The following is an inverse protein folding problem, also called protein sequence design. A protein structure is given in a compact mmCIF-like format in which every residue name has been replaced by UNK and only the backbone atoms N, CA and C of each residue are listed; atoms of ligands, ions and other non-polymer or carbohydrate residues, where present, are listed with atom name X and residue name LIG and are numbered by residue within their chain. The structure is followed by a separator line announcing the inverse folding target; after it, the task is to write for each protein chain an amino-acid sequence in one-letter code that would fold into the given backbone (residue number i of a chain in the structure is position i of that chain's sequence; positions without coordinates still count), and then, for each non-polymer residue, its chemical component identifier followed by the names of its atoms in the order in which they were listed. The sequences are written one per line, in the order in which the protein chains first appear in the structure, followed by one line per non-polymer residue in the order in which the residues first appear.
data_IF_985035744791
#
_entry.id   IF_985035744791
#
_cell.length_a   1.000
_cell.length_b   1.000
_cell.length_c   1.000
_cell.angle_alpha   90.00
_cell.angle_beta   90.00
_cell.angle_gamma   90.00
#
_symmetry.space_group_name_H-M   'P 1'
#
loop_
_entity.id
_entity.type
_entity.pdbx_description
1 polymer ?
#
# COMPACT_ATOMS: atom_id res chain seq x y z
N UNK A 1 11.90 53.38 1.51
CA UNK A 1 13.07 52.49 0.20
C UNK A 1 13.95 51.58 1.61
N UNK A 2 13.97 50.75 1.87
CA UNK A 2 13.03 49.91 0.58
C UNK A 2 12.82 48.49 1.43
N UNK A 3 11.97 48.13 1.44
CA UNK A 3 11.36 46.83 1.28
C UNK A 3 12.23 45.53 1.82
N UNK A 4 11.58 44.58 3.12
CA UNK A 4 11.47 43.02 2.64
C UNK A 4 12.21 42.13 1.69
N UNK A 5 12.73 41.44 2.40
CA UNK A 5 13.12 40.12 2.02
C UNK A 5 12.60 39.18 2.90
N UNK A 6 11.38 38.77 2.12
CA UNK A 6 10.85 37.52 2.47
C UNK A 6 11.13 36.60 1.89
N UNK A 7 12.02 35.66 2.42
CA UNK A 7 12.57 34.57 1.70
C UNK A 7 11.53 33.78 1.79
N UNK A 8 11.35 32.61 0.38
CA UNK A 8 10.20 31.54 0.08
C UNK A 8 10.14 31.05 1.54
N UNK A 9 9.15 30.97 1.65
CA UNK A 9 8.70 30.35 3.53
C UNK A 9 9.09 28.40 2.78
N UNK A 10 9.25 27.92 3.29
CA UNK A 10 9.77 26.37 2.97
C UNK A 10 8.09 26.39 3.04
N UNK A 11 7.56 25.68 1.25
CA UNK A 11 6.23 25.30 0.98
C UNK A 11 5.43 24.14 2.07
N UNK A 12 5.12 24.57 3.01
CA UNK A 12 4.30 23.46 4.00
C UNK A 12 3.50 22.30 3.86
N UNK A 13 3.70 21.63 2.14
CA UNK A 13 3.05 20.50 2.08
C UNK A 13 3.67 19.55 2.69
N UNK A 14 3.40 18.46 3.15
CA UNK A 14 4.19 17.11 3.30
C UNK A 14 5.23 16.61 2.59
N UNK A 15 6.27 16.40 2.55
CA UNK A 15 6.69 15.40 1.66
C UNK A 15 6.14 13.94 1.17
N UNK A 16 6.22 13.75 -0.36
CA UNK A 16 5.17 12.45 -0.70
C UNK A 16 5.53 11.47 0.22
N UNK A 17 6.66 11.28 1.03
CA UNK A 17 6.60 9.80 1.89
C UNK A 17 6.27 10.34 3.25
N UNK A 18 6.07 11.36 3.55
CA UNK A 18 5.22 11.60 4.67
C UNK A 18 3.30 11.29 4.45
N UNK A 19 3.07 11.77 3.32
CA UNK A 19 1.56 11.12 2.72
C UNK A 19 1.46 9.94 2.49
N UNK A 20 2.05 9.13 2.07
CA UNK A 20 1.89 7.64 2.24
C UNK A 20 2.02 6.89 3.55
N UNK A 21 2.92 7.27 4.05
CA UNK A 21 3.05 7.05 5.76
C UNK A 21 1.70 7.57 6.43
N UNK A 22 1.37 8.57 6.26
CA UNK A 22 -0.02 8.70 7.26
C UNK A 22 -1.03 7.96 6.63
N UNK A 23 -1.48 7.89 5.15
CA UNK A 23 -2.34 7.18 5.04
C UNK A 23 -2.47 5.66 5.11
N UNK A 24 -1.24 4.73 5.41
CA UNK A 24 -0.69 3.65 5.60
C UNK A 24 -1.12 3.57 7.75
N UNK A 25 -0.90 4.41 8.11
CA UNK A 25 -0.95 4.76 9.63
C UNK A 25 -2.50 4.86 10.00
N UNK A 26 -3.30 5.34 9.05
CA UNK A 26 -5.12 5.45 8.81
C UNK A 26 -5.58 3.83 9.21
N UNK A 27 -4.77 3.08 8.06
CA UNK A 27 -5.16 2.01 7.38
C UNK A 27 -5.09 0.73 8.37
N UNK A 28 -3.92 1.18 9.37
CA UNK A 28 -3.71 0.28 10.39
C UNK A 28 -4.55 0.41 11.34
N UNK A 29 -4.98 1.57 11.70
CA UNK A 29 -5.88 1.95 12.61
C UNK A 29 -7.32 1.66 12.58
N UNK A 30 -7.44 1.65 11.11
CA UNK A 30 -8.90 1.23 10.60
C UNK A 30 -9.07 -0.45 10.78
N UNK A 31 -8.49 -1.03 10.55
CA UNK A 31 -7.88 -2.31 10.29
C UNK A 31 -7.97 -2.91 12.06
N UNK A 32 -7.05 -2.15 12.86
CA UNK A 32 -7.38 -2.71 14.25
C UNK A 32 -8.56 -2.43 15.17
N UNK A 33 -9.11 -1.52 14.62
CA UNK A 33 -10.42 -0.83 14.83
C UNK A 33 -11.47 -2.21 14.67
N UNK A 34 -11.34 -2.74 13.06
CA UNK A 34 -12.41 -3.29 12.60
C UNK A 34 -12.09 -4.83 13.53
N UNK A 35 -10.77 -5.07 14.15
CA UNK A 35 -10.32 -6.22 14.57
C UNK A 35 -11.12 -6.50 15.85
N UNK A 36 -11.75 -5.09 16.52
CA UNK A 36 -12.02 -4.89 17.91
C UNK A 36 -13.34 -4.63 17.95
N UNK A 37 -14.09 -4.47 16.69
CA UNK A 37 -15.54 -4.54 16.19
C UNK A 37 -16.75 -5.69 16.78
N UNK A 38 -17.48 -5.27 17.47
CA UNK A 38 -18.72 -6.73 18.04
C UNK A 38 -19.16 -7.19 16.64
N UNK A 39 -18.65 -8.35 16.22
CA UNK A 39 -19.22 -9.17 15.54
C UNK A 39 -20.91 -9.92 15.40
N UNK A 40 -20.82 -10.49 16.61
CA UNK A 40 -21.57 -11.13 17.85
C UNK A 40 -23.07 -10.62 17.53
N UNK A 41 -23.65 -9.66 17.36
CA UNK A 41 -24.45 -8.60 17.26
C UNK A 41 -24.83 -8.58 15.61
N UNK A 42 -24.41 -9.30 15.16
CA UNK A 42 -24.27 -8.76 13.34
C UNK A 42 -25.22 -10.02 13.03
N UNK A 43 -26.43 -9.33 12.14
CA UNK A 43 -27.32 -10.82 11.71
C UNK A 43 -26.23 -11.19 10.17
N UNK A 44 -26.95 -12.60 9.98
CA UNK A 44 -26.38 -13.39 8.70
C UNK A 44 -26.26 -12.28 7.14
N UNK A 45 -27.18 -11.59 6.87
CA UNK A 45 -27.01 -10.38 5.84
C UNK A 45 -25.99 -9.68 6.24
N UNK A 46 -25.94 -9.23 7.78
CA UNK A 46 -24.76 -7.81 7.77
C UNK A 46 -23.16 -8.84 7.83
N UNK A 47 -23.12 -9.78 8.52
CA UNK A 47 -22.12 -10.66 8.32
C UNK A 47 -21.30 -11.34 6.85
N UNK A 48 -22.13 -11.48 5.71
CA UNK A 48 -21.89 -11.17 4.56
C UNK A 48 -21.76 -10.12 3.79
N UNK A 49 -22.35 -8.38 4.06
CA UNK A 49 -21.63 -7.47 3.67
C UNK A 49 -20.28 -7.33 4.08
N UNK A 50 -20.16 -7.52 5.48
CA UNK A 50 -18.56 -7.42 5.88
C UNK A 50 -18.14 -7.74 5.18
N UNK A 51 -17.86 -9.28 5.14
CA UNK A 51 -16.72 -9.96 4.35
C UNK A 51 -17.18 -9.67 2.97
N UNK A 52 -18.22 -8.97 2.27
CA UNK A 52 -18.00 -8.46 0.66
C UNK A 52 -17.24 -7.22 0.79
N UNK A 53 -17.27 -6.43 1.69
CA UNK A 53 -16.21 -4.89 1.54
C UNK A 53 -15.01 -5.34 2.30
N UNK A 54 -14.51 -6.50 3.04
CA UNK A 54 -13.33 -6.77 2.98
C UNK A 54 -12.16 -7.65 2.10
N UNK A 55 -13.16 -8.60 1.29
CA UNK A 55 -12.61 -8.21 0.09
C UNK A 55 -12.56 -7.86 -0.78
N UNK A 56 -13.09 -6.70 -1.35
CA UNK A 56 -13.08 -5.42 -2.06
C UNK A 56 -12.36 -4.72 -1.76
N UNK A 57 -11.70 -4.96 -0.52
CA UNK A 57 -10.73 -4.16 0.19
C UNK A 57 -9.11 -5.05 -0.18
N UNK A 58 -8.88 -6.09 -0.01
CA UNK A 58 -8.36 -6.70 -0.12
C UNK A 58 -7.74 -7.05 -1.44
N UNK A 59 -8.52 -7.02 -2.60
CA UNK A 59 -8.46 -6.95 -3.81
C UNK A 59 -7.75 -5.67 -4.58
N UNK A 60 -8.37 -4.54 -3.82
CA UNK A 60 -7.39 -3.37 -3.73
C UNK A 60 -6.07 -2.91 -3.40
N UNK A 61 -5.90 -3.57 -2.57
CA UNK A 61 -4.87 -3.75 -1.76
C UNK A 61 -3.60 -4.37 -2.54
N UNK A 62 -4.40 -5.53 -3.21
CA UNK A 62 -3.48 -6.29 -4.01
C UNK A 62 -3.07 -5.71 -5.42
N UNK A 63 -4.03 -4.96 -5.97
CA UNK A 63 -3.97 -4.19 -7.15
C UNK A 63 -2.66 -3.13 -7.19
N UNK A 64 -2.99 -2.46 -5.86
CA UNK A 64 -1.94 -1.30 -5.44
C UNK A 64 -0.62 -2.23 -5.22
N UNK A 65 -0.34 -2.84 -4.35
CA UNK A 65 0.91 -3.60 -4.59
C UNK A 65 1.32 -4.58 -5.51
N UNK A 66 0.82 -4.64 -6.73
CA UNK A 66 0.92 -5.02 -8.18
C UNK A 66 1.81 -3.51 -8.61
N UNK A 67 0.54 -3.10 -9.02
CA UNK A 67 1.59 -1.45 -9.10
C UNK A 67 3.15 -0.92 -8.84
N UNK A 68 2.74 -1.39 -7.27
CA UNK A 68 4.47 -0.66 -6.86
C UNK A 68 5.42 -1.91 -7.32
N UNK A 69 5.23 -2.82 -7.04
CA UNK A 69 6.10 -4.06 -7.68
C UNK A 69 6.74 -3.89 -9.16
N UNK A 70 5.37 -3.45 -9.98
CA UNK A 70 5.89 -3.14 -11.63
C UNK A 70 6.88 -2.18 -11.73
N UNK A 71 6.42 -0.72 -10.98
CA UNK A 71 7.25 0.60 -10.77
C UNK A 71 9.00 -0.11 -10.57
N UNK A 72 8.88 -0.95 -8.99
CA UNK A 72 10.32 -1.17 -8.78
C UNK A 72 10.78 -1.74 -9.48
N UNK A 73 10.19 -2.86 -10.09
CA UNK A 73 10.50 -3.76 -11.28
C UNK A 73 11.16 -2.78 -12.60
N UNK A 74 10.66 -1.88 -12.88
CA UNK A 74 11.02 -1.02 -14.02
C UNK A 74 11.95 -0.04 -13.98
N UNK A 75 12.52 0.27 -12.17
CA UNK A 75 13.40 1.40 -11.93
C UNK A 75 14.63 -0.01 -11.50
N UNK A 76 14.43 -0.70 -11.01
CA UNK A 76 15.93 -1.98 -10.56
C UNK A 76 16.44 -2.35 -12.05
N UNK A 77 17.73 -1.67 -12.16
CA UNK A 77 18.44 -1.35 -13.00
C UNK A 77 19.59 -2.92 -13.50
N UNK A 78 19.93 -3.45 -11.86
CA UNK A 78 20.99 -4.58 -11.34
C UNK A 78 20.49 -5.32 -9.96
N UNK A 79 20.41 -6.22 -10.02
CA UNK A 79 20.19 -7.13 -8.83
C UNK A 79 19.03 -8.15 -8.63
N UNK A 80 18.84 -8.75 -7.97
CA UNK A 80 17.70 -10.16 -8.05
C UNK A 80 16.37 -9.50 -7.19
N UNK A 81 15.58 -8.66 -7.67
CA UNK A 81 14.09 -7.82 -7.13
C UNK A 81 13.36 -8.65 -6.46
N UNK A 82 13.41 -10.06 -6.85
CA UNK A 82 12.92 -11.26 -5.97
C UNK A 82 13.31 -11.59 -4.90
N UNK A 83 14.54 -11.49 -4.89
CA UNK A 83 15.33 -11.76 -3.59
C UNK A 83 14.96 -10.31 -2.45
N UNK A 84 15.18 -9.28 -2.79
CA UNK A 84 14.57 -8.19 -2.04
C UNK A 84 13.41 -8.03 -1.80
N UNK A 85 12.15 -8.53 -2.60
CA UNK A 85 10.59 -8.71 -2.36
C UNK A 85 10.57 -9.98 -1.97
N UNK A 86 11.04 -10.50 -1.55
CA UNK A 86 11.16 -12.09 -0.71
C UNK A 86 11.37 -11.72 0.78
N UNK A 87 12.27 -11.35 0.83
CA UNK A 87 13.38 -10.97 1.94
C UNK A 87 12.12 -10.05 2.97
N UNK A 88 11.59 -8.79 2.03
CA UNK A 88 10.75 -8.01 2.54
C UNK A 88 9.13 -7.90 3.09
N UNK A 89 9.15 -8.99 2.02
CA UNK A 89 7.52 -9.55 2.21
C UNK A 89 7.28 -10.71 3.30
N UNK A 90 8.46 -10.66 3.97
CA UNK A 90 8.24 -12.27 4.34
C UNK A 90 7.93 -13.59 3.53
N UNK A 91 7.90 -13.69 2.20
CA UNK A 91 7.48 -14.96 1.53
C UNK A 91 8.49 -15.66 1.09
N UNK A 92 8.33 -16.81 0.15
CA UNK A 92 8.99 -17.75 -0.05
C UNK A 92 9.38 -16.60 -1.61
N UNK A 93 10.94 -17.22 -2.02
CA UNK A 93 11.08 -16.93 -3.45
C UNK A 93 10.86 -17.45 -4.23
N UNK A 94 9.59 -18.46 -4.67
CA UNK A 94 8.96 -19.06 -5.63
C UNK A 94 7.40 -17.96 -5.52
N UNK A 95 7.31 -17.37 -4.25
CA UNK A 95 6.37 -16.81 -4.55
C UNK A 95 6.45 -15.02 -4.75
N UNK A 96 7.40 -14.91 -4.54
CA UNK A 96 8.08 -13.91 -4.84
C UNK A 96 8.16 -12.92 -6.49
N UNK A 97 8.77 -14.25 -7.13
CA UNK A 97 8.81 -14.42 -8.48
C UNK A 97 7.65 -14.22 -9.14
N UNK A 98 6.57 -15.50 -8.96
CA UNK A 98 5.46 -15.45 -8.77
C UNK A 98 4.61 -13.66 -9.49
N UNK A 99 4.73 -12.82 -7.97
CA UNK A 99 4.14 -11.56 -7.79
C UNK A 99 4.82 -10.83 -8.66
N UNK A 100 5.87 -10.77 -8.92
CA UNK A 100 6.57 -10.12 -10.15
C UNK A 100 6.18 -10.41 -11.47
N UNK A 101 6.18 -11.78 -11.99
CA UNK A 101 5.52 -11.86 -12.69
C UNK A 101 4.50 -11.49 -13.45
N UNK A 102 3.30 -11.62 -12.63
CA UNK A 102 2.01 -11.24 -12.31
C UNK A 102 2.22 -9.41 -12.84
N UNK A 103 3.08 -9.00 -12.41
CA UNK A 103 3.28 -7.33 -11.87
C UNK A 103 3.85 -7.05 -13.21
N UNK A 104 4.82 -7.91 -14.05
CA UNK A 104 5.05 -7.57 -15.25
C UNK A 104 4.05 -7.87 -16.59
N UNK A 105 3.33 -8.90 -16.31
CA UNK A 105 2.17 -9.35 -17.31
C UNK A 105 0.83 -8.05 -17.14
N UNK A 106 0.75 -7.59 -16.24
CA UNK A 106 -0.11 -6.04 -16.15
C UNK A 106 0.53 -4.31 -16.82
N UNK A 107 1.57 -4.66 -17.19
CA UNK A 107 2.61 -3.37 -16.99
C UNK A 107 2.36 -3.21 -18.99
N UNK A 108 2.85 -4.53 -19.69
CA UNK A 108 2.06 -4.58 -21.14
C UNK A 108 1.18 -4.83 -21.93
#
# INVERSE_FOLDING_TARGET
MDSNISGPEPSGAPSARAQWAAVLDELEAAEAALLRAPVHSLSGPQLLELIRRLEILERRTRAHQQRLLGRLVAESVAGSVAGSVGKALRISPAEAHRRITEARGLAS
#
